data_IF_260737030437
#
_entry.id   IF_260737030437
#
_cell.length_a   1.000
_cell.length_b   1.000
_cell.length_c   1.000
_cell.angle_alpha   90.00
_cell.angle_beta   90.00
_cell.angle_gamma   90.00
#
_symmetry.space_group_name_H-M   'P 1'
#
loop_
_entity.id
_entity.type
_entity.pdbx_description
1 polymer ?
#
# COMPACT_ATOMS: atom_id res chain seq x y z
N UNK A 1 -30.40 -61.82 26.45
CA UNK A 1 -29.28 -61.41 26.99
C UNK A 1 -30.04 -60.01 27.59
N UNK A 2 -30.51 -60.06 28.50
CA UNK A 2 -30.76 -59.08 29.73
C UNK A 2 -30.92 -59.38 31.19
N UNK A 3 -29.59 -59.84 31.40
CA UNK A 3 -28.94 -59.78 33.11
C UNK A 3 -27.93 -58.80 33.33
N UNK A 4 -27.95 -57.72 33.29
CA UNK A 4 -26.46 -57.12 33.97
C UNK A 4 -26.98 -55.90 34.36
N UNK A 5 -27.97 -55.68 35.01
CA UNK A 5 -28.07 -54.00 35.26
C UNK A 5 -28.89 -53.96 36.51
N UNK A 6 -28.68 -54.51 37.39
CA UNK A 6 -29.36 -54.93 38.62
C UNK A 6 -28.61 -54.58 39.83
N UNK A 7 -26.80 -54.07 39.92
CA UNK A 7 -25.71 -54.13 40.63
C UNK A 7 -25.61 -52.73 41.34
N UNK A 8 -26.10 -51.88 40.75
CA UNK A 8 -25.40 -50.71 40.96
C UNK A 8 -26.25 -49.43 42.25
N UNK A 9 -27.53 -50.60 42.30
CA UNK A 9 -28.27 -49.79 44.05
C UNK A 9 -28.37 -49.29 45.17
N UNK A 10 -26.82 -49.94 45.35
CA UNK A 10 -26.37 -49.43 47.01
C UNK A 10 -25.06 -48.85 47.37
N UNK A 11 -24.86 -48.15 46.31
CA UNK A 11 -23.46 -47.37 46.97
C UNK A 11 -23.99 -46.09 47.55
N UNK A 12 -23.71 -45.96 48.63
CA UNK A 12 -23.92 -44.84 49.02
C UNK A 12 -23.92 -43.41 48.63
N UNK A 13 -24.81 -42.34 48.77
CA UNK A 13 -24.50 -41.15 48.31
C UNK A 13 -23.16 -40.26 48.61
N UNK A 14 -22.43 -40.60 49.94
CA UNK A 14 -21.43 -39.60 50.42
C UNK A 14 -19.95 -40.41 49.33
N UNK A 15 -20.41 -41.15 48.52
CA UNK A 15 -18.79 -41.72 46.97
C UNK A 15 -19.14 -40.76 46.50
N UNK A 16 -20.52 -41.02 45.95
CA UNK A 16 -20.82 -40.07 44.56
C UNK A 16 -20.46 -38.78 44.69
N UNK A 17 -20.59 -37.95 45.67
CA UNK A 17 -19.94 -36.72 46.13
C UNK A 17 -18.28 -36.42 46.35
N UNK A 18 -18.32 -37.74 46.88
CA UNK A 18 -16.48 -37.57 47.11
C UNK A 18 -15.61 -37.70 45.61
N UNK A 19 -16.45 -38.26 44.53
CA UNK A 19 -15.96 -38.65 42.45
C UNK A 19 -15.83 -37.30 42.05
N UNK A 20 -16.85 -36.29 42.46
CA UNK A 20 -17.44 -35.08 41.69
C UNK A 20 -16.14 -33.71 42.42
N UNK A 21 -15.76 -34.15 43.60
CA UNK A 21 -15.20 -33.00 43.91
C UNK A 21 -13.62 -33.35 43.46
N UNK A 22 -12.92 -34.67 43.52
CA UNK A 22 -12.07 -34.92 43.22
C UNK A 22 -11.79 -35.20 41.90
N UNK A 23 -12.88 -35.06 40.92
CA UNK A 23 -12.34 -34.94 39.44
C UNK A 23 -12.54 -33.15 39.07
N UNK A 24 -13.21 -32.32 40.07
CA UNK A 24 -13.08 -30.89 40.00
C UNK A 24 -11.87 -30.36 39.94
N UNK A 25 -11.33 -30.43 40.91
CA UNK A 25 -10.21 -29.84 41.14
C UNK A 25 -9.39 -30.02 40.45
N UNK A 26 -8.47 -31.19 39.48
CA UNK A 26 -7.35 -31.71 38.70
C UNK A 26 -8.04 -31.14 37.16
N UNK A 27 -9.33 -30.90 36.67
CA UNK A 27 -10.08 -30.63 35.18
C UNK A 27 -10.17 -29.15 35.59
N UNK A 28 -10.22 -28.59 36.22
CA UNK A 28 -10.34 -26.97 36.65
C UNK A 28 -9.38 -26.13 36.25
N UNK A 29 -8.05 -26.41 36.10
CA UNK A 29 -6.78 -25.92 36.21
C UNK A 29 -5.98 -25.91 34.69
N UNK A 30 -6.28 -27.32 33.95
CA UNK A 30 -6.14 -26.90 32.33
C UNK A 30 -6.90 -26.00 31.46
N UNK A 31 -8.15 -26.09 31.76
CA UNK A 31 -9.49 -25.49 30.52
C UNK A 31 -9.16 -23.81 31.75
N UNK A 32 -9.15 -23.42 32.73
CA UNK A 32 -8.84 -22.22 33.10
C UNK A 32 -8.23 -21.06 32.11
N UNK A 33 -6.96 -22.07 32.15
CA UNK A 33 -5.52 -21.07 31.75
C UNK A 33 -5.74 -21.11 29.90
N UNK A 34 -6.46 -21.38 28.96
CA UNK A 34 -6.50 -21.78 27.41
C UNK A 34 -8.19 -21.07 27.98
N UNK A 35 -9.06 -20.91 28.42
CA UNK A 35 -9.79 -19.90 28.32
C UNK A 35 -9.92 -18.30 29.26
N UNK A 36 -8.76 -18.23 29.74
CA UNK A 36 -7.63 -17.32 30.31
C UNK A 36 -7.64 -16.46 29.46
N UNK A 37 -6.44 -17.48 28.57
CA UNK A 37 -5.78 -16.78 27.28
C UNK A 37 -6.93 -16.39 26.37
N UNK A 38 -7.68 -17.07 25.73
CA UNK A 38 -8.49 -16.58 24.80
C UNK A 38 -9.31 -15.31 25.33
N UNK A 39 -9.79 -14.85 26.39
CA UNK A 39 -10.29 -13.78 27.39
C UNK A 39 -9.21 -12.86 27.65
N UNK A 40 -7.85 -13.32 27.49
CA UNK A 40 -7.01 -12.45 27.17
C UNK A 40 -6.76 -11.92 25.85
N UNK A 41 -7.98 -11.61 25.22
CA UNK A 41 -8.13 -10.93 24.09
C UNK A 41 -7.84 -9.27 25.00
N UNK A 42 -6.82 -9.12 24.48
CA UNK A 42 -5.87 -8.15 24.58
C UNK A 42 -6.99 -7.06 24.86
N UNK A 43 -7.01 -6.17 26.16
CA UNK A 43 -7.76 -5.23 26.27
C UNK A 43 -6.78 -4.00 25.82
N UNK A 44 -7.70 -3.78 24.20
CA UNK A 44 -6.83 -3.19 22.77
C UNK A 44 -6.95 -2.23 23.36
N UNK A 45 -6.35 -1.38 23.39
CA UNK A 45 -6.57 -0.24 23.94
C UNK A 45 -6.96 0.75 22.38
N UNK A 46 -8.41 0.76 22.56
CA UNK A 46 -9.72 1.32 21.46
C UNK A 46 -9.08 2.68 21.00
N UNK A 47 -8.12 2.76 20.37
CA UNK A 47 -7.41 3.87 20.05
C UNK A 47 -8.32 4.28 18.57
N UNK A 48 -9.67 5.74 18.89
CA UNK A 48 -10.49 5.63 18.18
C UNK A 48 -10.44 6.22 16.40
N UNK A 49 -9.66 5.05 15.55
CA UNK A 49 -9.56 5.08 14.32
C UNK A 49 -11.07 5.64 13.88
N UNK A 50 -11.21 7.11 13.05
CA UNK A 50 -12.25 7.15 12.47
C UNK A 50 -12.45 7.00 10.93
N UNK A 51 -12.93 6.31 10.55
CA UNK A 51 -13.44 5.87 9.04
C UNK A 51 -14.47 6.66 8.30
N UNK A 52 -14.15 7.44 6.99
CA UNK A 52 -15.13 8.55 6.46
C UNK A 52 -15.35 7.35 5.60
N UNK A 53 -15.12 6.60 5.49
CA UNK A 53 -15.39 5.02 4.29
C UNK A 53 -16.02 4.31 4.77
N UNK A 54 -17.00 3.99 4.90
CA UNK A 54 -18.12 3.06 5.43
C UNK A 54 -17.40 1.30 4.87
N UNK A 55 -17.42 1.62 3.75
CA UNK A 55 -16.99 -0.23 3.49
C UNK A 55 -15.28 -0.48 3.95
N UNK A 56 -14.77 0.51 4.37
CA UNK A 56 -13.54 0.22 4.53
C UNK A 56 -12.85 0.64 6.03
N UNK A 57 -12.94 -0.81 6.70
CA UNK A 57 -13.26 -0.72 8.08
C UNK A 57 -11.44 -1.57 8.71
N UNK A 58 -11.50 -0.71 9.72
CA UNK A 58 -10.20 -1.14 10.51
C UNK A 58 -10.34 -2.35 11.72
N UNK A 59 -10.13 -3.33 11.83
CA UNK A 59 -10.24 -5.10 11.99
C UNK A 59 -9.33 -5.30 13.46
N UNK A 60 -8.10 -4.83 13.11
CA UNK A 60 -6.87 -4.75 14.13
C UNK A 60 -6.00 -3.46 14.15
N UNK A 61 -6.14 -3.05 15.09
CA UNK A 61 -5.07 -1.87 15.51
C UNK A 61 -3.99 -2.66 16.48
N UNK A 62 -2.84 -2.03 16.38
CA UNK A 62 -1.76 -2.30 16.97
C UNK A 62 -0.84 -0.98 16.98
N UNK A 63 -0.03 -1.09 17.71
CA UNK A 63 0.81 0.52 17.84
C UNK A 63 1.84 0.02 18.78
N UNK A 64 3.24 0.64 18.70
CA UNK A 64 4.13 0.40 18.99
C UNK A 64 5.16 1.84 18.80
N UNK A 65 5.00 2.60 20.26
CA UNK A 65 5.80 3.80 19.99
C UNK A 65 5.28 4.67 18.58
N UNK A 66 5.97 4.85 18.30
CA UNK A 66 5.79 5.39 16.84
C UNK A 66 5.44 4.79 15.34
N UNK A 67 5.15 3.29 15.38
CA UNK A 67 4.82 2.46 14.79
C UNK A 67 3.55 2.19 14.62
N UNK A 68 2.81 2.44 13.54
CA UNK A 68 1.58 1.69 13.63
C UNK A 68 1.15 0.49 12.76
N UNK A 69 0.38 -0.60 13.17
CA UNK A 69 -0.01 -1.48 12.58
C UNK A 69 -1.89 -1.82 12.27
N UNK A 70 -2.24 -1.08 11.29
CA UNK A 70 -3.91 -1.27 11.11
C UNK A 70 -4.04 -2.48 9.77
N UNK A 71 -4.64 -3.85 10.28
CA UNK A 71 -5.28 -4.67 9.72
C UNK A 71 -6.42 -4.12 9.18
N UNK A 72 -6.59 -3.87 7.72
CA UNK A 72 -8.07 -2.94 6.96
C UNK A 72 -8.69 -4.43 6.29
N UNK A 73 -9.87 -3.82 6.44
CA UNK A 73 -10.97 -4.98 5.68
C UNK A 73 -11.45 -4.40 4.67
N UNK A 74 -11.79 -4.44 3.74
CA UNK A 74 -12.60 -4.09 1.93
C UNK A 74 -13.47 -5.10 2.11
N UNK A 75 -14.77 -4.32 2.32
CA UNK A 75 -16.06 -4.93 2.45
C UNK A 75 -17.11 -4.39 1.15
N UNK A 76 -16.47 -3.58 0.66
CA UNK A 76 -16.81 -3.14 -1.02
C UNK A 76 -16.96 -4.67 -1.98
N UNK A 77 -17.62 -4.21 -2.97
CA UNK A 77 -17.53 -5.08 -4.00
C UNK A 77 -16.69 -4.63 -5.15
N UNK A 78 -15.92 -3.63 -4.82
CA UNK A 78 -14.57 -3.68 -6.02
C UNK A 78 -13.49 -3.14 -5.31
N UNK A 79 -12.46 -3.21 -6.08
CA UNK A 79 -11.11 -3.39 -5.79
C UNK A 79 -10.61 -1.87 -5.63
N UNK A 80 -9.81 -1.70 -3.96
CA UNK A 80 -9.69 -0.31 -3.80
C UNK A 80 -8.13 -0.56 -4.33
N UNK A 81 -8.02 0.48 -5.15
CA UNK A 81 -6.79 0.62 -5.91
C UNK A 81 -6.17 1.85 -4.70
N UNK A 82 -6.53 2.62 -4.01
CA UNK A 82 -5.53 3.61 -3.59
C UNK A 82 -6.24 3.90 -1.76
N UNK A 83 -5.85 4.27 -1.29
CA UNK A 83 -7.05 5.39 0.48
C UNK A 83 -5.81 6.07 0.66
N UNK A 84 -6.58 7.43 1.49
CA UNK A 84 -6.04 7.84 2.56
C UNK A 84 -6.02 7.94 3.91
N UNK A 85 -5.48 8.23 4.70
CA UNK A 85 -4.88 8.14 5.92
C UNK A 85 -4.41 9.04 6.17
N UNK A 86 -4.99 9.92 6.86
CA UNK A 86 -4.71 11.49 7.93
C UNK A 86 -4.32 10.88 9.21
N UNK A 87 -3.04 11.60 9.70
CA UNK A 87 -2.93 11.89 11.09
C UNK A 87 -3.43 13.39 11.68
N UNK A 88 -3.97 13.36 12.66
CA UNK A 88 -3.80 15.04 13.12
C UNK A 88 -3.79 15.02 14.38
N UNK A 89 -2.77 16.00 15.14
CA UNK A 89 -2.00 15.98 16.56
C UNK A 89 -3.08 16.56 17.56
N UNK A 90 -3.78 16.31 18.55
CA UNK A 90 -4.29 16.94 19.50
C UNK A 90 -3.68 17.76 20.40
N UNK A 91 -2.17 17.86 20.38
CA UNK A 91 -1.04 19.20 21.03
C UNK A 91 -1.50 20.30 20.16
N UNK A 92 -1.43 19.89 18.34
CA UNK A 92 -0.86 20.88 17.88
C UNK A 92 -1.94 21.08 16.96
N UNK A 93 -3.15 21.65 17.08
CA UNK A 93 -4.29 22.41 16.41
C UNK A 93 -4.00 22.77 15.08
N UNK A 94 -4.43 22.01 13.93
CA UNK A 94 -4.00 22.23 12.57
C UNK A 94 -2.40 21.54 12.08
N UNK A 95 -2.08 20.41 12.61
CA UNK A 95 -1.17 19.57 12.19
C UNK A 95 -1.82 18.55 11.76
N UNK A 96 -2.11 18.20 10.35
CA UNK A 96 -2.53 17.20 9.50
C UNK A 96 -1.15 16.35 8.81
N UNK A 97 -0.78 15.13 9.20
CA UNK A 97 -0.08 14.39 8.40
C UNK A 97 -0.83 13.37 7.26
N UNK A 98 -0.57 13.65 6.09
CA UNK A 98 -2.07 13.25 5.54
C UNK A 98 -0.60 11.93 4.75
N UNK A 99 -0.77 10.38 5.27
CA UNK A 99 -0.24 8.98 4.19
C UNK A 99 -1.11 8.74 3.41
N UNK A 100 -1.06 9.10 2.02
CA UNK A 100 -1.82 8.83 0.78
C UNK A 100 -1.13 6.97 0.76
N UNK A 101 -1.55 6.19 0.08
CA UNK A 101 -1.26 4.92 -0.26
C UNK A 101 -2.25 4.83 -1.37
N UNK A 102 -1.06 5.06 -2.54
CA UNK A 102 -1.56 4.82 -4.23
C UNK A 102 -0.99 3.21 -4.56
N UNK A 103 -1.84 2.22 -4.78
CA UNK A 103 -1.36 1.58 -5.77
C UNK A 103 -1.50 2.04 -7.04
N UNK A 104 -0.59 2.07 -7.50
CA UNK A 104 -0.58 2.27 -9.11
C UNK A 104 -0.49 1.18 -9.80
N UNK A 105 -1.55 0.64 -10.56
CA UNK A 105 -1.35 -0.59 -11.26
C UNK A 105 -0.62 -0.82 -11.76
N UNK A 106 0.44 -1.30 -11.04
CA UNK A 106 1.80 -1.94 -11.97
C UNK A 106 1.98 -3.21 -11.97
N UNK A 107 2.26 -3.93 -12.81
CA UNK A 107 2.04 -5.47 -13.01
C UNK A 107 3.52 -6.30 -12.16
N UNK A 108 4.14 -4.99 -11.21
CA UNK A 108 5.00 -5.93 -10.55
C UNK A 108 4.55 -6.24 -9.02
N UNK A 109 3.11 -5.66 -8.90
CA UNK A 109 2.24 -5.48 -7.59
C UNK A 109 0.87 -5.53 -8.06
N UNK A 110 0.63 -6.60 -9.33
CA UNK A 110 -1.03 -6.68 -9.49
C UNK A 110 -1.62 -7.33 -7.90
N UNK A 111 -0.99 -7.91 -7.22
CA UNK A 111 -1.03 -8.18 -6.03
C UNK A 111 -1.43 -7.00 -4.40
N UNK A 112 -1.37 -6.19 -4.89
CA UNK A 112 -1.70 -4.68 -4.26
C UNK A 112 -2.93 -4.23 -4.20
N UNK A 113 -4.12 -4.25 -5.16
CA UNK A 113 -5.26 -4.19 -4.78
C UNK A 113 -5.66 -4.53 -3.80
N UNK A 114 -6.68 -3.98 -3.43
CA UNK A 114 -7.10 -4.80 -1.67
C UNK A 114 -8.37 -5.12 -2.64
N UNK A 115 -8.52 -6.39 -2.53
CA UNK A 115 -9.74 -7.28 -3.06
C UNK A 115 -11.17 -7.27 -2.35
N UNK A 116 -12.27 -7.31 -2.88
CA UNK A 116 -13.23 -7.31 -1.85
C UNK A 116 -13.38 -9.13 -0.71
N UNK A 117 -13.46 -8.06 -0.01
CA UNK A 117 -13.40 -9.43 1.30
C UNK A 117 -12.45 -9.30 1.62
N UNK A 118 -11.01 -8.78 1.03
CA UNK A 118 -9.75 -9.15 1.52
C UNK A 118 -8.97 -8.31 3.46
N UNK A 119 -8.35 -8.89 3.98
CA UNK A 119 -7.39 -7.87 4.83
C UNK A 119 -6.56 -7.37 4.17
N UNK A 120 -6.09 -6.36 4.33
CA UNK A 120 -4.57 -6.24 4.19
C UNK A 120 -4.05 -5.27 5.46
N UNK A 121 -2.74 -5.68 5.25
CA UNK A 121 -1.93 -4.74 6.30
C UNK A 121 -1.13 -3.23 5.96
N UNK A 122 -1.45 -2.54 6.93
CA UNK A 122 -0.78 -1.17 6.73
C UNK A 122 0.14 -1.01 7.66
N UNK A 123 1.34 -0.84 7.47
CA UNK A 123 2.42 -0.68 8.82
C UNK A 123 3.43 0.87 8.09
N UNK A 124 3.35 1.90 9.28
CA UNK A 124 4.05 3.03 9.21
C UNK A 124 4.46 3.55 10.46
N UNK A 125 5.39 4.70 10.13
CA UNK A 125 5.49 5.45 11.28
C UNK A 125 4.95 6.76 10.63
N UNK A 126 4.63 6.94 12.35
CA UNK A 126 3.79 8.23 12.53
C UNK A 126 4.60 9.23 12.77
N UNK A 127 4.47 10.94 13.30
CA UNK A 127 5.58 11.70 13.79
C UNK A 127 4.88 11.87 15.35
N UNK A 128 5.42 11.24 16.53
CA UNK A 128 5.28 11.39 17.66
C UNK A 128 4.71 10.39 18.34
N UNK A 129 4.63 10.04 19.80
CA UNK A 129 3.85 9.66 20.26
C UNK A 129 2.34 9.53 19.94
N UNK A 130 1.68 8.51 20.08
CA UNK A 130 0.57 7.97 19.60
C UNK A 130 -0.43 8.77 20.24
N UNK A 131 -0.28 8.70 21.65
CA UNK A 131 -1.52 9.42 22.41
C UNK A 131 -1.74 10.32 21.91
N UNK A 132 -0.91 11.42 21.14
CA UNK A 132 -1.14 12.39 20.72
C UNK A 132 -2.34 12.97 19.28
N UNK A 133 -2.42 11.40 18.79
CA UNK A 133 -2.99 11.98 17.37
C UNK A 133 -4.44 11.21 17.26
N UNK A 134 -4.79 11.69 16.31
CA UNK A 134 -6.09 10.67 16.03
C UNK A 134 -6.21 10.31 14.40
N UNK A 135 -5.78 9.08 14.02
CA UNK A 135 -6.08 8.36 13.07
C UNK A 135 -7.60 8.24 12.20
N UNK A 136 -7.68 9.01 10.88
CA UNK A 136 -9.00 9.00 9.89
C UNK A 136 -8.87 8.34 8.46
N UNK A 137 -9.12 7.48 8.34
CA UNK A 137 -9.52 7.27 6.96
C UNK A 137 -10.63 7.97 6.12
N UNK A 138 -9.52 8.30 5.40
CA UNK A 138 -10.52 9.72 4.61
C UNK A 138 -11.43 9.09 3.25
N UNK A 139 -10.57 8.77 2.51
CA UNK A 139 -11.16 8.28 1.19
C UNK A 139 -10.85 7.16 1.08
N UNK A 140 -11.15 6.69 -0.49
CA UNK A 140 -10.78 5.23 -1.16
C UNK A 140 -10.93 5.69 -2.32
N UNK A 141 -10.30 5.43 -3.41
CA UNK A 141 -10.25 5.07 -4.89
C UNK A 141 -10.42 3.13 -5.49
N UNK A 142 -11.25 3.45 -6.43
CA UNK A 142 -11.61 2.19 -6.89
C UNK A 142 -10.82 2.09 -8.06
N UNK A 143 -11.23 0.52 -8.48
CA UNK A 143 -10.60 0.95 -9.93
C UNK A 143 -11.00 0.92 -11.57
N UNK A 144 -12.74 1.17 -10.91
CA UNK A 144 -13.25 1.91 -12.30
C UNK A 144 -13.13 3.12 -12.31
N UNK A 145 -12.24 4.05 -10.94
CA UNK A 145 -12.37 5.51 -10.97
C UNK A 145 -12.91 6.25 -9.80
N UNK A 146 -13.88 5.07 -9.58
CA UNK A 146 -15.05 5.76 -8.83
C UNK A 146 -14.24 6.10 -7.11
N UNK A 147 -15.30 6.59 -6.45
CA UNK A 147 -14.21 6.94 -4.90
C UNK A 147 -15.67 7.01 -3.68
N UNK A 148 -15.03 6.87 -2.30
CA UNK A 148 -15.57 6.65 -1.65
C UNK A 148 -15.14 7.51 -0.54
N UNK A 149 -15.95 8.15 0.81
CA UNK A 149 -15.45 9.08 1.87
C UNK A 149 -15.55 10.46 1.28
N UNK A 150 -14.38 11.00 1.97
CA UNK A 150 -14.10 12.71 1.28
C UNK A 150 -13.42 13.30 0.27
N UNK A 151 -14.38 13.72 -0.36
CA UNK A 151 -14.64 13.87 -2.35
C UNK A 151 -12.94 14.45 -2.34
N UNK A 152 -12.76 15.47 -1.45
CA UNK A 152 -11.52 16.37 -1.84
C UNK A 152 -10.22 15.48 -1.76
N UNK A 153 -9.88 14.84 -1.05
CA UNK A 153 -8.92 13.77 -0.70
C UNK A 153 -9.20 12.73 -1.95
N UNK A 154 -9.93 11.88 -2.24
CA UNK A 154 -10.04 11.62 -3.39
C UNK A 154 -10.05 11.78 -4.63
N UNK A 155 -10.20 12.89 -5.21
CA UNK A 155 -9.57 14.17 -6.37
C UNK A 155 -8.20 14.29 -6.18
N UNK A 156 -7.59 14.70 -5.24
CA UNK A 156 -6.50 14.78 -4.81
C UNK A 156 -5.35 13.58 -5.47
N UNK A 157 -6.08 11.96 -5.03
CA UNK A 157 -5.51 10.95 -5.69
C UNK A 157 -5.62 10.95 -7.35
N UNK A 158 -6.82 10.90 -7.78
CA UNK A 158 -7.37 11.15 -8.94
C UNK A 158 -6.56 12.22 -10.10
N UNK A 159 -5.93 13.21 -9.37
CA UNK A 159 -5.42 14.41 -9.84
C UNK A 159 -3.67 13.73 -10.52
N UNK A 160 -3.39 13.55 -8.98
CA UNK A 160 -1.95 12.86 -9.07
C UNK A 160 -1.57 11.84 -10.20
N UNK A 161 -2.91 10.85 -10.25
CA UNK A 161 -2.97 9.68 -11.13
C UNK A 161 -2.57 10.07 -12.76
N UNK A 162 -3.78 11.56 -13.17
CA UNK A 162 -3.70 11.92 -13.94
C UNK A 162 -2.25 12.84 -14.49
N UNK A 163 -1.97 13.70 -13.42
CA UNK A 163 -0.76 14.33 -13.46
C UNK A 163 0.35 13.09 -13.93
N UNK A 164 0.18 11.81 -13.24
CA UNK A 164 1.73 11.07 -13.95
C UNK A 164 1.36 10.48 -15.14
N UNK A 165 -0.35 10.44 -15.79
CA UNK A 165 -0.27 10.01 -17.02
C UNK A 165 0.33 10.83 -17.99
N UNK A 166 -0.09 11.68 -17.83
CA UNK A 166 0.78 13.34 -18.48
C UNK A 166 2.09 13.05 -18.89
N UNK A 167 2.90 13.23 -17.72
CA UNK A 167 3.84 12.82 -17.52
C UNK A 167 4.60 11.80 -18.54
N UNK A 168 4.21 10.54 -18.43
CA UNK A 168 4.44 9.11 -19.29
C UNK A 168 4.04 9.66 -20.74
N UNK A 169 2.93 10.19 -20.92
CA UNK A 169 2.31 10.68 -22.54
C UNK A 169 3.20 11.33 -23.38
N UNK A 170 3.72 12.39 -22.35
CA UNK A 170 4.98 13.10 -23.04
C UNK A 170 6.47 12.77 -22.77
N UNK A 171 6.93 11.88 -22.00
CA UNK A 171 7.82 10.96 -21.91
C UNK A 171 8.17 10.15 -22.77
N UNK A 172 7.25 9.36 -22.85
CA UNK A 172 7.55 7.93 -23.58
C UNK A 172 7.52 8.15 -25.09
N UNK A 173 7.08 9.10 -25.87
CA UNK A 173 7.80 9.01 -27.39
C UNK A 173 8.76 9.89 -27.32
N UNK A 174 9.35 10.39 -26.58
CA UNK A 174 11.00 11.24 -26.63
C UNK A 174 11.42 10.37 -26.29
N UNK A 175 11.46 8.99 -25.58
CA UNK A 175 12.72 7.94 -24.75
C UNK A 175 12.54 6.68 -25.74
N UNK A 176 11.28 6.72 -26.59
CA UNK A 176 11.14 5.80 -27.63
C UNK A 176 12.07 6.20 -28.56
N UNK A 177 12.15 7.43 -29.12
CA UNK A 177 12.74 7.87 -30.36
C UNK A 177 13.90 7.86 -29.96
N UNK A 178 14.86 8.59 -28.99
CA UNK A 178 15.64 8.30 -28.02
C UNK A 178 16.27 6.66 -28.36
N UNK A 179 15.74 5.44 -28.30
CA UNK A 179 16.19 4.24 -28.34
C UNK A 179 16.46 3.92 -29.31
N UNK A 180 15.42 4.39 -29.81
CA UNK A 180 15.81 3.47 -31.62
C UNK A 180 16.75 4.60 -32.33
N UNK A 181 17.31 5.74 -32.31
CA UNK A 181 18.38 6.57 -32.51
C UNK A 181 19.39 5.46 -32.13
N UNK A 182 19.10 5.20 -30.52
CA UNK A 182 20.99 4.37 -30.12
C UNK A 182 20.91 3.19 -30.68
N UNK A 183 19.92 2.26 -30.93
CA UNK A 183 19.82 0.81 -31.93
C UNK A 183 20.51 1.23 -33.11
N UNK A 184 19.87 2.28 -33.68
CA UNK A 184 20.27 2.78 -35.82
C UNK A 184 21.87 3.44 -35.44
N UNK A 185 22.39 3.53 -34.67
CA UNK A 185 23.65 4.53 -34.75
C UNK A 185 24.39 3.59 -34.31
N UNK A 186 24.38 2.38 -33.67
CA UNK A 186 26.01 1.11 -33.24
C UNK A 186 26.32 2.35 -32.25
N UNK A 187 27.15 1.54 -31.98
CA UNK A 187 29.10 2.34 -30.87
C UNK A 187 29.16 3.47 -32.10
N UNK A 188 28.85 3.83 -33.22
CA UNK A 188 29.97 5.09 -33.96
C UNK A 188 28.89 6.50 -34.03
N UNK A 189 28.09 5.90 -32.93
CA UNK A 189 27.12 7.56 -32.80
C UNK A 189 27.26 8.30 -31.39
N UNK A 190 28.36 8.17 -30.68
CA UNK A 190 28.39 8.40 -29.33
C UNK A 190 27.80 9.99 -28.92
N UNK A 191 28.50 11.08 -29.20
CA UNK A 191 27.98 12.34 -29.10
C UNK A 191 26.82 12.76 -29.32
N UNK A 192 25.97 12.03 -30.08
CA UNK A 192 24.74 12.52 -31.02
C UNK A 192 23.52 11.94 -29.93
N UNK A 193 23.82 10.75 -29.24
CA UNK A 193 23.48 9.72 -28.00
C UNK A 193 23.40 10.89 -26.96
N UNK A 194 24.88 11.41 -26.22
CA UNK A 194 24.68 12.09 -24.96
C UNK A 194 23.69 13.33 -25.20
N UNK A 195 23.95 13.79 -26.69
CA UNK A 195 23.58 14.93 -26.22
C UNK A 195 21.81 14.76 -26.15
N UNK A 196 21.04 13.83 -27.15
CA UNK A 196 19.78 14.03 -26.73
C UNK A 196 19.13 13.21 -25.24
N UNK A 197 20.18 12.27 -24.39
CA UNK A 197 19.90 12.40 -23.63
C UNK A 197 20.08 12.75 -22.66
N UNK A 198 20.89 14.02 -22.82
CA UNK A 198 21.13 15.27 -21.54
C UNK A 198 19.63 16.07 -21.75
N UNK A 199 19.19 16.11 -23.01
CA UNK A 199 17.94 16.75 -23.61
C UNK A 199 16.62 16.29 -23.07
N UNK A 200 16.77 15.25 -22.72
CA UNK A 200 15.74 14.22 -22.30
C UNK A 200 15.83 14.51 -20.67
N UNK A 201 16.62 14.53 -19.83
CA UNK A 201 17.00 14.25 -18.71
C UNK A 201 16.88 15.83 -18.38
N UNK A 202 16.85 16.89 -18.79
CA UNK A 202 16.85 18.45 -18.77
C UNK A 202 15.22 18.51 -18.87
N UNK A 203 14.65 17.51 -19.48
CA UNK A 203 13.16 18.27 -20.17
C UNK A 203 12.57 17.32 -19.05
N UNK A 204 13.08 15.92 -18.76
CA UNK A 204 12.51 15.55 -17.21
C UNK A 204 12.41 16.17 -16.21
N UNK A 205 13.38 16.70 -15.91
CA UNK A 205 13.74 17.56 -14.70
C UNK A 205 12.90 18.96 -14.48
N UNK A 206 12.89 19.74 -15.90
CA UNK A 206 11.84 20.90 -16.51
C UNK A 206 10.28 20.24 -16.25
N UNK A 207 10.35 19.18 -16.38
CA UNK A 207 8.69 18.96 -16.07
C UNK A 207 8.30 18.47 -15.03
N UNK A 208 9.41 17.91 -14.20
CA UNK A 208 9.03 18.03 -12.76
C UNK A 208 8.95 18.71 -12.11
N UNK A 209 9.99 19.95 -12.17
CA UNK A 209 10.02 21.42 -11.79
C UNK A 209 9.02 22.16 -12.08
N UNK A 210 8.67 22.18 -12.98
CA UNK A 210 7.46 22.89 -13.66
C UNK A 210 5.92 22.74 -13.35
N UNK A 211 5.72 21.07 -12.75
CA UNK A 211 4.69 20.64 -12.18
C UNK A 211 4.62 20.44 -11.07
N UNK A 212 5.74 21.11 -10.45
CA UNK A 212 6.02 20.69 -8.35
C UNK A 212 5.43 22.50 -8.43
N UNK A 213 5.24 23.25 -9.58
CA UNK A 213 4.74 24.66 -8.95
C UNK A 213 3.96 24.52 -9.52
N UNK A 214 3.09 23.83 -10.71
CA UNK A 214 1.71 24.17 -10.64
C UNK A 214 0.52 23.27 -9.57
N UNK A 215 1.31 22.33 -9.03
CA UNK A 215 1.11 22.08 -7.70
C UNK A 215 1.01 22.19 -6.66
N UNK A 216 0.57 23.61 -5.92
CA UNK A 216 0.05 23.66 -4.80
C UNK A 216 0.50 22.84 -3.89
N UNK A 217 1.36 23.87 -2.55
CA UNK A 217 2.55 23.62 -1.80
C UNK A 217 2.19 22.13 -1.11
N UNK A 218 0.88 21.51 -1.16
CA UNK A 218 0.39 20.28 -0.15
C UNK A 218 0.60 19.11 -1.27
N UNK A 219 0.74 18.89 -2.51
CA UNK A 219 0.49 18.34 -3.63
C UNK A 219 2.08 17.51 -3.83
N UNK A 220 3.05 18.41 -3.13
CA UNK A 220 4.30 18.09 -3.64
C UNK A 220 4.88 16.80 -3.45
N UNK A 221 4.50 15.59 -3.10
CA UNK A 221 5.30 14.54 -2.66
C UNK A 221 5.42 13.24 -3.67
N UNK A 222 4.74 13.24 -4.79
CA UNK A 222 4.90 12.04 -5.81
C UNK A 222 4.99 12.72 -7.23
N UNK A 223 5.57 13.54 -7.42
CA UNK A 223 6.09 13.72 -8.88
C UNK A 223 7.71 13.95 -9.28
N UNK A 224 8.41 14.31 -7.71
CA UNK A 224 9.52 14.55 -7.41
C UNK A 224 10.21 12.45 -7.37
N UNK A 225 9.87 11.98 -6.71
CA UNK A 225 10.67 10.60 -6.64
C UNK A 225 10.22 9.71 -8.21
N UNK A 226 9.20 9.50 -8.81
CA UNK A 226 8.95 9.16 -10.24
C UNK A 226 9.54 9.67 -10.97
N UNK A 227 9.72 11.46 -11.23
CA UNK A 227 10.58 12.14 -12.12
C UNK A 227 12.15 11.31 -11.61
N UNK A 228 12.10 11.06 -10.58
CA UNK A 228 14.06 10.76 -9.54
C UNK A 228 14.21 9.34 -10.59
N UNK A 229 13.25 8.39 -10.33
CA UNK A 229 13.08 6.72 -10.67
C UNK A 229 13.17 6.55 -12.44
N UNK A 230 12.74 7.44 -13.13
CA UNK A 230 12.95 8.15 -14.45
C UNK A 230 14.15 8.56 -15.02
N UNK A 231 14.78 9.64 -14.12
CA UNK A 231 16.06 9.77 -13.95
C UNK A 231 17.43 8.88 -13.88
N UNK A 232 16.67 7.85 -12.73
CA UNK A 232 18.12 6.63 -12.58
C UNK A 232 18.04 5.96 -14.01
N UNK A 233 17.06 5.34 -14.08
CA UNK A 233 16.69 4.63 -15.19
C UNK A 233 17.33 5.72 -16.40
N UNK A 234 17.30 6.29 -16.69
CA UNK A 234 18.07 7.23 -18.04
C UNK A 234 19.48 7.10 -18.02
N UNK A 235 20.17 7.44 -16.43
CA UNK A 235 21.72 7.04 -16.48
C UNK A 235 21.57 5.80 -16.53
N UNK A 236 21.55 4.37 -16.41
CA UNK A 236 21.82 3.14 -16.15
C UNK A 236 21.65 2.95 -17.84
N UNK A 237 20.98 3.81 -18.78
CA UNK A 237 20.62 3.13 -20.06
C UNK A 237 22.11 3.75 -20.71
N UNK A 238 22.32 5.51 -20.17
CA UNK A 238 23.61 5.77 -20.11
C UNK A 238 25.03 5.14 -19.97
N UNK A 239 24.91 4.60 -18.79
CA UNK A 239 26.23 3.97 -18.19
C UNK A 239 26.47 2.38 -19.10
N UNK A 240 25.36 1.88 -19.36
CA UNK A 240 25.39 0.62 -20.27
C UNK A 240 25.57 1.17 -21.67
N UNK A 241 25.55 2.44 -22.43
CA UNK A 241 25.93 2.82 -24.12
C UNK A 241 27.39 3.37 -23.70
N UNK A 242 27.86 4.07 -22.72
CA UNK A 242 29.23 4.24 -22.47
C UNK A 242 30.22 3.38 -22.47
N UNK A 243 29.57 1.55 -22.07
CA UNK A 243 29.90 0.98 -21.68
C UNK A 243 30.16 0.32 -23.24
N UNK A 244 30.06 0.56 -24.04
CA UNK A 244 30.09 0.14 -25.41
C UNK A 244 29.13 -1.09 -25.79
N UNK A 245 28.77 -1.80 -24.97
CA UNK A 245 27.74 -2.91 -25.45
C UNK A 245 26.31 -2.89 -25.94
N UNK A 246 26.24 -2.85 -27.02
CA UNK A 246 24.75 -2.71 -26.95
C UNK A 246 23.65 -3.55 -27.29
N UNK A 247 23.89 -4.98 -26.66
CA UNK A 247 23.12 -5.94 -26.35
C UNK A 247 22.55 -5.25 -24.60
N UNK A 248 23.53 -4.51 -23.87
CA UNK A 248 22.98 -4.15 -22.30
C UNK A 248 22.29 -3.07 -22.86
N UNK A 249 22.30 -2.25 -24.25
CA UNK A 249 21.28 -1.07 -23.94
C UNK A 249 20.32 -1.33 -24.65
N UNK A 250 19.83 -2.17 -25.45
CA UNK A 250 18.88 -2.91 -25.94
C UNK A 250 18.19 -3.74 -25.28
N UNK A 251 19.01 -4.38 -23.91
CA UNK A 251 18.05 -5.12 -23.04
C UNK A 251 17.63 -4.43 -21.98
N UNK A 252 18.15 -3.20 -21.40
CA UNK A 252 17.79 -2.00 -20.32
C UNK A 252 16.58 -1.48 -21.21
N UNK A 253 16.99 -0.83 -22.09
CA UNK A 253 15.69 -0.19 -23.05
C UNK A 253 14.65 -0.91 -23.44
N UNK A 254 14.28 -2.20 -23.81
CA UNK A 254 13.34 -3.15 -23.66
C UNK A 254 12.77 -3.27 -22.41
N UNK A 255 13.97 -3.36 -21.39
CA UNK A 255 13.12 -3.50 -20.05
C UNK A 255 12.35 -2.06 -19.19
N UNK A 256 13.06 -1.05 -19.54
CA UNK A 256 12.47 0.65 -19.49
C UNK A 256 10.99 1.08 -20.39
N UNK A 257 11.15 0.37 -21.68
CA UNK A 257 9.83 0.50 -22.52
C UNK A 257 8.41 -0.82 -22.04
N UNK A 258 9.15 -1.41 -21.76
CA UNK A 258 8.07 -2.93 -20.71
C UNK A 258 8.01 -1.83 -19.53
N UNK A 259 8.51 -1.48 -18.77
CA UNK A 259 8.54 -0.24 -17.46
C UNK A 259 7.37 0.50 -17.65
N UNK A 260 7.39 1.05 -18.76
CA UNK A 260 6.89 2.46 -18.95
C UNK A 260 5.70 2.74 -19.65
N UNK A 261 5.21 1.85 -20.99
CA UNK A 261 4.56 1.12 -21.57
C UNK A 261 3.04 0.71 -20.86
N UNK A 262 3.82 -0.28 -20.17
CA UNK A 262 2.83 -0.63 -18.46
C UNK A 262 2.84 0.32 -17.56
N UNK A 263 3.01 1.12 -17.45
CA UNK A 263 2.77 2.34 -17.03
C UNK A 263 1.45 3.35 -17.35
N UNK A 264 2.05 3.46 -18.64
CA UNK A 264 1.55 4.68 -19.72
C UNK A 264 -0.28 3.62 -19.99
N UNK A 265 -0.25 2.71 -20.05
CA UNK A 265 -1.71 1.72 -20.23
C UNK A 265 -2.13 1.35 -19.12
N UNK A 266 -1.53 1.52 -18.20
CA UNK A 266 -2.53 1.55 -17.13
C UNK A 266 -3.01 2.68 -16.51
N UNK A 267 -2.51 3.94 -16.25
CA UNK A 267 -2.54 5.12 -16.34
C UNK A 267 -3.29 5.59 -16.93
N UNK A 268 -3.74 5.00 -18.60
CA UNK A 268 -5.10 5.37 -19.55
C UNK A 268 -6.43 5.12 -18.56
N UNK A 269 -6.77 6.40 -18.17
CA UNK A 269 -7.90 6.95 -17.51
C UNK A 269 -9.31 5.97 -18.86
N UNK A 270 -9.76 5.38 -18.94
CA UNK A 270 -10.79 5.47 -20.15
C UNK A 270 -12.32 6.69 -19.71
N UNK A 271 -11.94 7.32 -20.43
CA UNK A 271 -12.41 8.01 -21.08
C UNK A 271 -14.02 8.02 -21.26
#
# INVERSE_FOLDING_TARGET
MKVFLNSFRKLPLAMIACLIILGGALGGQLIASSLLSALKVAKQNSFPIKTMVPGFQVVEFKQDDRNIRMVMLNNYAKNITAYVLTTTRADTPGYILTQRKDFIIANREADRVIQPGTKTIFEGEIDGPAETHDLTIRAVVFDDLTSDGDQEYADQVLDKRHGRQLLLDEALPRLQKFTRAAIESGASGKGAFSAQLEETKEFLTSLASKKLMDASADTTFGYKAEADELRLSLEQIDKDFQSGDPQRVKFRTALFEKQFGNLRNRLQIRK
#
